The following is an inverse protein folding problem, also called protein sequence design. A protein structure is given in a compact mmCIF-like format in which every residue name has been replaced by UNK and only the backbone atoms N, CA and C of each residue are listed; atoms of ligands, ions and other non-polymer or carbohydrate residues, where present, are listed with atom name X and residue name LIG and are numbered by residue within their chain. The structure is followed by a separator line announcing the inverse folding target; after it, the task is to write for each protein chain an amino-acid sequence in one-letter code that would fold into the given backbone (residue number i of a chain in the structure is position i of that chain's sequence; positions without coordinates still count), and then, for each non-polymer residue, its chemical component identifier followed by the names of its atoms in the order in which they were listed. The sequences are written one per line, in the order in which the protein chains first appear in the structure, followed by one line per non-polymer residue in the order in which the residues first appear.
data_IF_912181101337
#
_entry.id   IF_912181101337
#
_cell.length_a   1.000
_cell.length_b   1.000
_cell.length_c   1.000
_cell.angle_alpha   90.00
_cell.angle_beta   90.00
_cell.angle_gamma   90.00
#
_symmetry.space_group_name_H-M   'P 1'
#
loop_
_entity.id
_entity.type
_entity.pdbx_description
1 polymer ?
#
# COMPACT_ATOMS: atom_id res chain seq x y z
N UNK A 1 30.91 11.59 -21.23
CA UNK A 1 30.05 10.11 -20.91
C UNK A 1 28.53 10.61 -20.15
N UNK A 2 27.67 10.85 -20.64
CA UNK A 2 26.53 10.27 -20.46
C UNK A 2 26.11 9.53 -19.27
N UNK A 3 26.20 9.07 -18.38
CA UNK A 3 25.87 8.18 -17.37
C UNK A 3 24.24 8.29 -17.98
N UNK A 4 23.77 7.35 -18.71
CA UNK A 4 22.53 6.64 -18.34
C UNK A 4 22.00 6.55 -17.28
N UNK A 5 21.93 6.88 -16.30
CA UNK A 5 21.20 6.06 -14.85
C UNK A 5 20.04 5.45 -15.82
N UNK A 6 20.01 4.08 -15.37
CA UNK A 6 18.56 3.61 -16.18
C UNK A 6 17.94 4.28 -14.77
N UNK A 7 16.39 4.52 -15.53
CA UNK A 7 15.33 4.84 -14.46
C UNK A 7 15.15 3.44 -13.54
N UNK A 8 15.43 3.89 -12.36
CA UNK A 8 15.01 2.32 -11.26
C UNK A 8 13.63 2.14 -11.49
N UNK A 9 13.57 1.08 -12.18
CA UNK A 9 12.29 0.28 -12.41
C UNK A 9 10.97 0.70 -11.25
N UNK A 10 10.05 1.02 -11.54
CA UNK A 10 9.06 1.49 -10.68
C UNK A 10 9.05 0.55 -9.61
N UNK A 11 9.52 0.94 -8.28
CA UNK A 11 9.19 -0.36 -6.86
C UNK A 11 8.34 0.09 -6.20
N UNK A 12 7.08 -0.10 -7.06
CA UNK A 12 5.92 -0.57 -7.05
C UNK A 12 6.03 -2.20 -6.62
N UNK A 13 5.57 -3.01 -5.57
CA UNK A 13 4.88 -3.63 -4.65
C UNK A 13 4.30 -4.61 -5.86
N UNK A 14 5.14 -6.15 -6.65
CA UNK A 14 4.84 -6.42 -7.45
C UNK A 14 3.20 -6.96 -7.17
N UNK A 15 2.64 -6.91 -8.62
CA UNK A 15 1.03 -7.62 -8.12
C UNK A 15 1.33 -9.14 -8.24
N UNK A 16 0.36 -9.63 -7.49
CA UNK A 16 0.24 -11.12 -6.91
C UNK A 16 0.37 -12.32 -8.17
N UNK A 17 0.06 -11.59 -9.39
CA UNK A 17 -0.44 -11.79 -11.05
C UNK A 17 0.92 -12.39 -11.61
N UNK A 18 2.31 -11.80 -10.98
CA UNK A 18 3.81 -11.71 -11.33
C UNK A 18 4.36 -12.92 -10.92
N UNK A 19 3.78 -13.66 -9.68
CA UNK A 19 4.24 -14.90 -9.03
C UNK A 19 3.71 -15.94 -10.08
N UNK A 20 3.86 -16.86 -10.35
CA UNK A 20 3.65 -18.25 -10.76
C UNK A 20 3.00 -18.81 -9.61
N UNK A 21 3.73 -18.58 -8.88
CA UNK A 21 3.37 -20.05 -7.11
C UNK A 21 1.03 -19.16 -6.70
N UNK A 22 1.30 -17.42 -7.05
CA UNK A 22 0.22 -16.82 -6.47
C UNK A 22 -0.85 -16.75 -7.64
N UNK A 23 -0.55 -16.62 -8.82
CA UNK A 23 -1.94 -16.92 -10.26
C UNK A 23 -2.68 -18.08 -10.20
N UNK A 24 -2.68 -19.28 -9.41
CA UNK A 24 -3.90 -19.75 -9.27
C UNK A 24 -4.49 -19.42 -8.23
N UNK A 25 -4.48 -19.30 -7.45
CA UNK A 25 -5.37 -18.21 -6.36
C UNK A 25 -5.93 -17.01 -6.75
N UNK A 26 -4.96 -16.21 -7.14
CA UNK A 26 -5.68 -14.97 -8.30
C UNK A 26 -6.67 -14.81 -8.69
N UNK A 27 -6.56 -15.85 -9.75
CA UNK A 27 -7.42 -16.47 -10.63
C UNK A 27 -8.93 -17.14 -10.01
N UNK A 28 -8.55 -17.77 -9.10
CA UNK A 28 -9.51 -18.40 -8.09
C UNK A 28 -10.45 -17.46 -7.61
N UNK A 29 -9.71 -16.47 -7.08
CA UNK A 29 -10.60 -15.16 -6.69
C UNK A 29 -11.54 -14.33 -7.52
N UNK A 30 -10.88 -14.48 -8.51
CA UNK A 30 -11.80 -13.46 -9.76
C UNK A 30 -12.92 -14.17 -10.82
N UNK A 31 -12.46 -16.18 -10.45
CA UNK A 31 -13.86 -17.20 -11.01
C UNK A 31 -14.74 -16.52 -10.23
N UNK A 32 -14.24 -16.91 -8.76
CA UNK A 32 -15.71 -16.96 -7.46
C UNK A 32 -15.82 -15.00 -7.54
N UNK A 33 -15.92 -14.80 -7.56
CA UNK A 33 -16.36 -13.62 -7.98
C UNK A 33 -17.06 -13.08 -9.25
N UNK A 34 -16.80 -13.50 -10.18
CA UNK A 34 -17.64 -14.55 -11.66
C UNK A 34 -18.80 -14.72 -11.28
N UNK A 35 -18.18 -16.17 -11.03
CA UNK A 35 -19.54 -17.11 -10.46
C UNK A 35 -20.69 -15.86 -9.87
N UNK A 36 -20.11 -15.60 -8.53
CA UNK A 36 -21.34 -15.03 -7.29
C UNK A 36 -22.33 -13.92 -8.49
N UNK A 37 -21.29 -12.94 -9.33
CA UNK A 37 -22.06 -11.99 -10.08
C UNK A 37 -23.33 -12.55 -10.82
N UNK A 38 -22.47 -13.70 -11.19
CA UNK A 38 -23.59 -14.35 -12.66
C UNK A 38 -24.94 -14.71 -11.86
N UNK A 39 -24.63 -16.05 -10.76
CA UNK A 39 -25.39 -16.54 -10.10
C UNK A 39 -26.59 -15.70 -9.21
N UNK A 40 -26.12 -14.04 -8.60
CA UNK A 40 -26.85 -13.53 -8.00
C UNK A 40 -27.76 -12.44 -9.36
N UNK A 41 -27.15 -12.47 -10.79
CA UNK A 41 -27.83 -11.63 -11.75
C UNK A 41 -29.02 -12.74 -12.21
N UNK A 42 -28.67 -13.93 -12.15
CA UNK A 42 -29.71 -15.36 -12.80
C UNK A 42 -30.64 -15.07 -11.66
N UNK A 43 -30.84 -15.17 -10.46
CA UNK A 43 -31.21 -15.05 -9.23
C UNK A 43 -32.24 -13.67 -9.43
N UNK A 44 -31.78 -12.75 -9.55
CA UNK A 44 -32.51 -11.23 -9.65
C UNK A 44 -33.51 -11.52 -11.09
N UNK A 45 -32.96 -12.08 -12.13
CA UNK A 45 -33.89 -12.44 -13.03
C UNK A 45 -35.08 -13.06 -13.10
N UNK A 46 -34.96 -14.19 -12.12
CA UNK A 46 -35.90 -15.22 -12.22
C UNK A 46 -37.12 -14.43 -11.25
N UNK A 47 -36.71 -13.99 -10.16
CA UNK A 47 -37.46 -12.86 -9.03
C UNK A 47 -38.27 -11.80 -9.82
N UNK A 48 -37.60 -11.14 -10.72
CA UNK A 48 -38.41 -10.15 -11.27
C UNK A 48 -39.65 -10.75 -12.47
N UNK A 49 -38.71 -12.15 -13.16
CA UNK A 49 -40.16 -12.47 -13.88
C UNK A 49 -40.82 -13.34 -12.76
N UNK A 50 -40.73 -14.16 -11.99
CA UNK A 50 -42.03 -14.41 -10.82
C UNK A 50 -42.98 -12.62 -10.35
N UNK A 51 -42.22 -12.13 -9.78
CA UNK A 51 -42.75 -10.99 -9.49
C UNK A 51 -44.18 -10.43 -11.11
N UNK A 52 -43.49 -10.63 -12.22
CA UNK A 52 -44.44 -10.07 -13.09
C UNK A 52 -45.38 -11.02 -13.68
N UNK A 53 -45.20 -12.33 -13.47
CA UNK A 53 -46.01 -13.24 -13.37
C UNK A 53 -47.41 -13.57 -12.27
N UNK A 54 -46.57 -12.73 -11.04
CA UNK A 54 -47.91 -12.56 -9.80
C UNK A 54 -48.53 -11.14 -9.79
N UNK A 55 -48.41 -10.02 -10.82
CA UNK A 55 -48.81 -9.15 -10.93
C UNK A 55 -49.79 -9.37 -12.15
N UNK A 56 -49.62 -10.16 -13.16
CA UNK A 56 -50.86 -10.55 -14.61
C UNK A 56 -52.02 -9.99 -13.88
N UNK A 57 -53.51 -9.45 -14.66
CA UNK A 57 -54.49 -9.07 -14.15
C UNK A 57 -55.54 -10.73 -13.73
N UNK A 58 -55.79 -10.73 -13.40
CA UNK A 58 -56.78 -11.97 -12.72
C UNK A 58 -57.36 -12.28 -14.35
N UNK A 59 -58.35 -11.79 -14.49
CA UNK A 59 -58.25 -12.33 -16.45
C UNK A 59 -57.30 -12.20 -17.36
N UNK A 60 -56.13 -12.15 -17.42
CA UNK A 60 -55.60 -12.72 -18.57
C UNK A 60 -55.00 -13.80 -17.80
N UNK A 61 -54.55 -14.00 -16.71
CA UNK A 61 -54.33 -15.71 -16.30
C UNK A 61 -55.32 -16.47 -16.46
N UNK A 62 -56.52 -16.39 -16.12
CA UNK A 62 -57.80 -17.12 -16.88
C UNK A 62 -57.86 -17.66 -18.25
N UNK A 63 -57.98 -16.60 -18.94
CA UNK A 63 -57.76 -16.66 -20.55
C UNK A 63 -56.46 -17.36 -21.05
N UNK A 64 -55.28 -17.40 -19.79
CA UNK A 64 -54.33 -18.20 -20.71
C UNK A 64 -54.46 -19.56 -20.15
N UNK A 65 -55.51 -19.64 -19.39
CA UNK A 65 -55.24 -21.21 -18.38
C UNK A 65 -56.22 -21.77 -19.44
N UNK A 66 -57.05 -20.99 -20.14
CA UNK A 66 -58.81 -21.37 -21.14
C UNK A 66 -58.08 -21.86 -22.17
N UNK A 67 -57.06 -21.12 -22.64
CA UNK A 67 -56.23 -21.00 -24.05
C UNK A 67 -55.72 -22.71 -23.99
N UNK A 68 -54.48 -22.63 -23.05
CA UNK A 68 -53.42 -23.77 -22.82
C UNK A 68 -53.46 -24.78 -22.28
N UNK A 69 -54.99 -24.88 -21.61
CA UNK A 69 -55.43 -26.03 -21.14
C UNK A 69 -54.54 -26.99 -20.10
N UNK A 70 -53.54 -26.22 -19.32
CA UNK A 70 -52.76 -26.67 -17.88
C UNK A 70 -52.49 -25.70 -17.00
N UNK A 71 -52.33 -26.04 -15.76
CA UNK A 71 -52.29 -25.13 -14.69
C UNK A 71 -50.96 -24.83 -14.50
N UNK A 72 -51.00 -23.39 -14.62
CA UNK A 72 -50.05 -22.74 -14.24
C UNK A 72 -49.64 -22.69 -12.54
N UNK A 73 -49.60 -23.74 -11.99
CA UNK A 73 -49.15 -23.61 -10.22
C UNK A 73 -48.29 -24.26 -10.68
N UNK A 74 -47.71 -25.59 -11.45
CA UNK A 74 -46.37 -26.52 -12.06
C UNK A 74 -45.19 -25.71 -11.81
N UNK A 75 -45.54 -24.63 -13.17
CA UNK A 75 -44.05 -23.47 -13.49
C UNK A 75 -44.09 -22.67 -12.27
N UNK A 76 -44.94 -22.38 -11.39
CA UNK A 76 -44.67 -21.31 -10.18
C UNK A 76 -43.56 -22.02 -9.14
N UNK A 77 -44.21 -23.52 -8.59
CA UNK A 77 -43.70 -23.95 -7.77
C UNK A 77 -41.84 -24.53 -8.48
N UNK A 78 -41.93 -24.82 -10.06
CA UNK A 78 -40.44 -25.30 -10.42
C UNK A 78 -39.21 -23.66 -10.43
N UNK A 79 -40.33 -22.46 -10.12
CA UNK A 79 -39.35 -21.88 -10.16
C UNK A 79 -38.66 -21.16 -8.62
N UNK A 80 -39.32 -21.40 -8.10
CA UNK A 80 -39.45 -21.59 -6.55
C UNK A 80 -38.22 -22.31 -5.93
N UNK A 81 -38.14 -23.63 -6.66
CA UNK A 81 -37.15 -24.56 -6.36
C UNK A 81 -35.91 -24.04 -7.02
N UNK A 82 -36.08 -23.79 -8.12
CA UNK A 82 -35.18 -22.71 -8.79
C UNK A 82 -34.12 -21.55 -8.11
N UNK A 83 -35.14 -20.80 -7.18
CA UNK A 83 -34.56 -19.26 -6.72
C UNK A 83 -34.22 -19.60 -5.60
N UNK A 84 -34.73 -20.74 -5.07
CA UNK A 84 -33.95 -21.74 -3.40
C UNK A 84 -32.59 -22.46 -3.84
N UNK A 85 -32.54 -22.89 -5.36
CA UNK A 85 -31.03 -23.99 -5.44
C UNK A 85 -30.26 -22.49 -5.51
N UNK A 86 -30.35 -21.55 -6.59
CA UNK A 86 -29.23 -20.67 -6.69
C UNK A 86 -29.17 -19.39 -5.16
N UNK A 87 -29.85 -19.62 -4.63
CA UNK A 87 -29.98 -18.79 -2.67
C UNK A 87 -29.08 -19.90 -2.95
N UNK A 88 -29.19 -21.01 -2.45
CA UNK A 88 -28.02 -21.82 -1.68
C UNK A 88 -26.66 -22.04 -2.01
N UNK A 89 -26.76 -21.26 -3.55
CA UNK A 89 -25.18 -21.38 -4.08
C UNK A 89 -24.71 -20.63 -3.56
N UNK A 90 -25.09 -19.35 -3.76
CA UNK A 90 -25.04 -17.85 -3.66
C UNK A 90 -24.60 -18.05 -2.16
N UNK A 91 -25.20 -18.22 -1.36
CA UNK A 91 -24.69 -18.35 0.15
C UNK A 91 -23.62 -19.44 0.25
N UNK A 92 -23.29 -20.33 -0.44
CA UNK A 92 -22.04 -21.19 -0.20
C UNK A 92 -21.08 -20.68 -1.17
N UNK A 93 -21.35 -19.73 -2.31
CA UNK A 93 -20.29 -18.94 -2.58
C UNK A 93 -19.58 -17.85 -2.08
N UNK A 94 -20.17 -17.03 -1.25
CA UNK A 94 -19.80 -16.17 -0.45
C UNK A 94 -18.88 -16.70 0.72
N UNK A 95 -19.09 -17.66 1.76
CA UNK A 95 -17.60 -17.97 2.47
C UNK A 95 -16.90 -18.32 1.83
N UNK A 96 -17.01 -19.11 0.68
CA UNK A 96 -15.42 -19.37 0.07
C UNK A 96 -14.95 -18.23 -0.74
N UNK A 97 -15.37 -17.14 -1.55
CA UNK A 97 -15.09 -16.06 -1.78
C UNK A 97 -14.07 -15.21 -0.49
N UNK A 98 -15.10 -15.20 0.21
CA UNK A 98 -14.22 -14.63 1.69
C UNK A 98 -12.95 -15.21 2.44
N UNK A 99 -13.05 -16.54 2.69
CA UNK A 99 -11.95 -17.26 2.61
C UNK A 99 -10.65 -17.38 1.71
N UNK A 100 -11.25 -17.18 0.32
CA UNK A 100 -10.38 -16.86 -1.09
C UNK A 100 -9.49 -15.68 -1.01
N UNK A 101 -10.17 -14.19 -0.68
CA UNK A 101 -9.85 -12.95 -0.41
C UNK A 101 -9.21 -12.70 0.92
N UNK A 102 -9.19 -13.49 1.96
CA UNK A 102 -8.52 -13.11 3.07
C UNK A 102 -6.96 -14.14 2.88
N UNK A 103 -7.18 -15.60 2.38
CA UNK A 103 -5.88 -16.13 1.88
C UNK A 103 -4.73 -15.02 0.97
N UNK A 104 -5.35 -14.68 -0.37
CA UNK A 104 -4.81 -13.55 -1.01
C UNK A 104 -4.43 -12.51 -0.49
N UNK A 105 -5.00 -11.94 0.44
CA UNK A 105 -4.89 -10.50 1.21
C UNK A 105 -3.42 -11.33 2.30
N UNK A 106 -3.49 -12.56 2.75
CA UNK A 106 -2.24 -13.04 3.64
C UNK A 106 -0.81 -13.19 2.55
N UNK A 107 -1.44 -13.80 1.59
CA UNK A 107 0.04 -13.58 0.21
C UNK A 107 0.64 -12.42 0.04
N UNK A 108 -0.23 -11.08 0.03
CA UNK A 108 -0.15 -9.73 -0.46
C UNK A 108 0.95 -9.63 0.67
N UNK A 109 0.54 -9.64 1.90
CA UNK A 109 1.58 -9.30 3.38
C UNK A 109 2.34 -9.87 3.23
N UNK A 110 2.80 -11.54 2.84
CA UNK A 110 4.02 -12.25 2.82
C UNK A 110 4.80 -11.51 1.54
N UNK A 111 4.53 -10.88 0.32
CA UNK A 111 5.33 -10.28 -0.55
C UNK A 111 5.75 -8.88 -0.16
N UNK A 112 4.89 -8.01 0.40
CA UNK A 112 5.49 -6.97 0.80
C UNK A 112 6.41 -6.71 1.81
N UNK A 113 6.10 -8.00 2.74
CA UNK A 113 7.18 -8.42 3.77
C UNK A 113 8.86 -8.42 2.69
N UNK A 114 8.60 -9.31 1.90
CA UNK A 114 9.57 -10.38 1.04
C UNK A 114 10.34 -9.05 0.27
N UNK A 115 9.56 -8.07 -0.46
CA UNK A 115 10.28 -6.99 -1.15
C UNK A 115 10.89 -5.84 -0.36
N UNK A 116 10.31 -5.53 0.97
CA UNK A 116 10.59 -5.19 2.25
C UNK A 116 12.41 -5.56 2.41
N UNK A 117 12.60 -6.55 2.58
CA UNK A 117 13.88 -7.41 2.82
C UNK A 117 14.84 -6.76 1.55
N UNK A 118 14.27 -7.14 0.55
CA UNK A 118 14.90 -6.43 -0.61
C UNK A 118 15.24 -5.55 -0.84
N UNK A 119 14.49 -4.26 -0.02
CA UNK A 119 14.65 -2.98 -0.53
C UNK A 119 15.72 -2.56 0.91
N UNK A 120 15.59 -3.42 1.88
CA UNK A 120 16.69 -2.77 3.10
C UNK A 120 18.27 -2.44 2.41
N UNK A 121 18.70 -3.32 1.60
CA UNK A 121 20.30 -2.67 1.11
C UNK A 121 19.88 -1.49 0.76
N UNK A 122 18.63 -1.11 -0.23
CA UNK A 122 19.23 0.17 -1.16
C UNK A 122 18.68 1.85 -0.64
N UNK A 123 17.66 1.19 0.60
CA UNK A 123 16.98 2.30 1.52
C UNK A 123 18.20 2.69 2.34
N UNK A 124 18.78 1.47 3.02
CA UNK A 124 20.14 1.79 3.48
C UNK A 124 20.86 2.86 2.61
N UNK A 125 21.68 2.33 1.38
CA UNK A 125 21.91 3.03 0.81
C UNK A 125 21.84 4.75 0.29
N UNK A 126 20.21 4.74 0.48
CA UNK A 126 19.79 6.19 0.32
C UNK A 126 20.34 6.96 1.65
N UNK A 127 19.62 6.30 2.58
CA UNK A 127 19.63 7.04 3.81
C UNK A 127 21.20 7.65 4.04
N UNK A 128 22.19 6.33 4.01
CA UNK A 128 23.29 6.98 4.26
C UNK A 128 24.25 8.16 3.68
N UNK A 129 23.77 7.88 1.66
CA UNK A 129 23.43 9.27 1.24
C UNK A 129 23.14 10.51 1.61
N UNK A 130 22.22 10.52 2.39
CA UNK A 130 21.29 12.02 3.26
C UNK A 130 22.15 11.99 4.15
N UNK A 131 22.69 11.25 4.81
CA UNK A 131 23.15 11.82 6.21
C UNK A 131 24.59 12.09 5.46
N UNK A 132 25.34 11.98 4.94
CA UNK A 132 26.21 12.10 4.39
C UNK A 132 25.89 13.89 3.72
N UNK A 133 25.19 14.10 3.34
CA UNK A 133 24.89 15.27 2.57
C UNK A 133 24.40 16.35 3.74
N UNK A 134 23.79 15.57 4.97
CA UNK A 134 23.49 16.62 6.15
C UNK A 134 24.91 16.58 6.47
N UNK A 135 25.51 15.95 7.01
CA UNK A 135 26.94 16.24 7.58
C UNK A 135 28.02 17.32 7.11
N UNK A 136 27.72 17.17 5.46
CA UNK A 136 28.61 18.27 4.84
C UNK A 136 28.17 19.42 5.08
N UNK A 137 26.77 19.31 4.68
CA UNK A 137 25.66 20.75 5.55
C UNK A 137 26.66 21.37 6.71
N UNK A 138 26.44 20.51 7.46
CA UNK A 138 27.06 20.48 9.03
C UNK A 138 28.61 21.32 8.77
N UNK A 139 29.37 21.14 8.21
CA UNK A 139 30.99 21.47 8.36
C UNK A 139 30.90 22.99 7.46
N UNK A 140 30.05 22.53 6.49
CA UNK A 140 30.25 24.16 5.77
C UNK A 140 29.29 25.12 6.88
N UNK A 141 28.32 24.76 7.45
CA UNK A 141 27.37 25.95 8.82
C UNK A 141 28.43 26.15 9.67
N UNK A 142 29.59 25.13 10.30
CA UNK A 142 30.32 25.27 11.47
C UNK A 142 31.24 26.20 11.15
N UNK A 143 31.66 26.31 9.34
CA UNK A 143 32.48 26.95 8.90
C UNK A 143 32.09 28.94 9.17
N UNK A 144 30.87 28.91 8.28
CA UNK A 144 30.49 30.39 8.43
C UNK A 144 29.89 30.82 9.40
N UNK A 145 29.77 29.91 10.63
CA UNK A 145 29.45 30.78 12.11
C UNK A 145 30.91 30.85 12.46
N UNK A 146 31.99 30.13 12.34
CA UNK A 146 32.86 31.03 13.04
C UNK A 146 33.99 31.72 12.49
N UNK A 147 33.35 31.97 10.78
CA UNK A 147 33.86 33.18 9.73
C UNK A 147 32.65 34.75 10.27
N UNK A 148 31.87 34.49 10.75
CA UNK A 148 30.81 35.32 11.57
C UNK A 148 31.30 35.48 12.97
N UNK A 149 31.87 35.24 13.67
CA UNK A 149 32.45 35.43 15.09
C UNK A 149 33.49 36.51 14.88
N UNK A 150 34.31 35.48 13.49
CA UNK A 150 35.82 36.55 13.15
C UNK A 150 35.34 37.83 12.77
N UNK A 151 34.48 37.70 12.10
CA UNK A 151 34.33 39.50 11.31
C UNK A 151 33.48 40.27 13.31
N UNK A 152 32.98 39.77 13.49
CA UNK A 152 32.23 40.42 14.70
C UNK A 152 33.38 40.95 15.81
N UNK A 153 34.14 39.63 16.00
CA UNK A 153 35.37 40.22 16.70
C UNK A 153 36.21 41.48 15.77
N UNK A 154 36.36 41.70 14.59
CA UNK A 154 36.84 42.74 13.80
C UNK A 154 35.78 44.06 13.59
N UNK A 155 34.63 43.63 13.96
CA UNK A 155 33.69 45.00 14.42
C UNK A 155 32.33 45.48 13.49
N UNK A 156 32.56 44.11 12.52
CA UNK A 156 31.77 44.25 11.00
C UNK A 156 30.17 43.66 11.44
N UNK A 157 29.37 44.60 11.43
CA UNK A 157 27.43 44.16 11.47
C UNK A 157 27.22 43.33 10.44
N UNK A 158 27.82 42.91 9.25
CA UNK A 158 26.71 41.99 8.33
C UNK A 158 27.33 40.78 8.65
N UNK A 159 26.45 39.61 8.92
CA UNK A 159 26.85 37.84 8.97
C UNK A 159 26.37 37.28 8.05
N UNK A 160 26.85 36.37 7.61
CA UNK A 160 26.29 35.10 6.67
C UNK A 160 25.24 34.26 7.30
N UNK A 161 24.06 33.83 6.59
CA UNK A 161 23.02 32.88 7.36
C UNK A 161 23.61 31.77 6.99
N UNK A 162 23.39 30.48 8.16
CA UNK A 162 23.53 29.28 7.64
C UNK A 162 22.72 29.01 6.64
N UNK A 163 23.26 27.84 5.74
CA UNK A 163 22.68 26.97 4.36
C UNK A 163 21.76 26.23 4.89
N UNK A 164 21.00 25.69 4.98
CA UNK A 164 20.22 24.10 5.73
C UNK A 164 18.68 24.19 5.59
N UNK A 165 18.09 23.10 6.00
CA UNK A 165 17.03 23.07 6.89
C UNK A 165 16.68 23.79 7.71
N UNK A 166 15.68 24.85 8.03
CA UNK A 166 15.07 25.65 9.08
C UNK A 166 14.52 24.74 10.36
N UNK A 167 14.87 25.76 11.19
CA UNK A 167 16.18 26.32 11.75
C UNK A 167 16.93 25.66 12.26
N UNK A 168 18.46 25.83 11.46
CA UNK A 168 19.50 25.16 11.31
C UNK A 168 19.96 25.38 12.78
N UNK A 169 19.99 26.58 13.77
CA UNK A 169 20.45 26.90 15.05
C UNK A 169 19.63 26.49 16.29
N UNK A 170 18.52 25.65 16.04
CA UNK A 170 17.79 24.73 16.91
C UNK A 170 18.64 22.84 16.44
N UNK A 171 19.43 23.21 15.69
CA UNK A 171 19.62 21.57 15.19
C UNK A 171 20.96 21.12 16.59
N UNK A 172 21.46 22.19 17.17
CA UNK A 172 22.55 21.71 18.05
C UNK A 172 23.92 21.38 17.94
N UNK A 173 24.57 21.14 18.63
CA UNK A 173 25.96 20.12 18.09
C UNK A 173 25.72 18.84 18.98
N UNK A 174 26.43 17.81 17.71
CA UNK A 174 26.67 16.37 17.79
C UNK A 174 27.14 15.53 18.79
N UNK A 175 28.00 16.80 19.98
CA UNK A 175 28.18 15.99 20.85
C UNK A 175 27.04 16.46 22.19
N UNK A 176 26.28 17.39 22.42
CA UNK A 176 25.34 17.50 22.92
C UNK A 176 24.04 16.49 22.76
N UNK A 177 23.98 15.17 23.63
CA UNK A 177 23.48 14.40 23.81
C UNK A 177 21.65 14.96 23.48
N UNK A 178 21.55 16.33 24.11
CA UNK A 178 19.91 16.81 23.65
C UNK A 178 19.43 17.47 22.42
N UNK A 179 20.69 17.20 21.55
CA UNK A 179 20.35 18.03 20.00
C UNK A 179 20.26 17.59 19.53
N UNK A 180 19.36 17.89 18.00
CA UNK A 180 18.56 17.34 17.19
C UNK A 180 19.61 16.52 16.43
N UNK A 181 20.64 16.81 15.86
CA UNK A 181 22.54 16.16 15.68
C UNK A 181 22.04 14.98 16.32
N UNK A 182 22.13 14.97 17.66
CA UNK A 182 22.55 13.51 18.71
C UNK A 182 21.25 12.62 18.14
N UNK A 183 20.18 13.24 18.30
CA UNK A 183 18.77 12.18 17.96
C UNK A 183 18.64 11.76 16.70
N UNK A 184 19.04 12.23 15.66
CA UNK A 184 18.94 12.32 14.62
C UNK A 184 20.00 10.86 14.25
N UNK A 185 21.67 10.78 14.87
CA UNK A 185 22.35 10.10 14.58
C UNK A 185 21.90 8.54 15.78
N UNK A 186 21.48 8.85 16.37
CA UNK A 186 20.83 7.72 17.24
C UNK A 186 19.38 7.01 16.66
N UNK A 187 18.83 7.77 15.81
CA UNK A 187 17.77 6.96 15.10
C UNK A 187 18.79 6.11 13.36
N UNK A 188 19.67 6.82 13.35
CA UNK A 188 20.30 6.59 12.17
C UNK A 188 20.91 5.09 13.07
N UNK A 189 21.43 5.43 14.05
CA UNK A 189 22.00 4.07 14.45
C UNK A 189 21.21 2.87 14.65
N UNK A 190 19.97 2.96 15.49
CA UNK A 190 19.03 2.35 15.74
C UNK A 190 18.32 1.46 14.38
N UNK A 191 18.20 2.33 13.43
CA UNK A 191 17.50 1.41 12.08
C UNK A 191 18.77 0.97 11.51
N UNK A 192 19.79 0.79 12.34
CA UNK A 192 21.01 0.04 11.69
C UNK A 192 21.78 0.62 10.16
N UNK A 193 21.32 1.85 10.04
CA UNK A 193 21.29 2.47 8.81
C UNK A 193 23.44 2.73 9.07
N UNK A 194 23.67 3.23 10.01
CA UNK A 194 25.34 3.60 10.48
C UNK A 194 25.38 2.24 11.85
N UNK A 195 27.07 1.98 11.60
CA UNK A 195 27.38 0.81 12.32
C UNK A 195 27.71 2.18 14.08
N UNK A 196 27.86 0.97 15.28
CA UNK A 196 28.19 1.61 16.76
C UNK A 196 29.66 2.55 16.22
N UNK A 197 30.63 2.28 15.39
CA UNK A 197 32.06 2.50 15.49
C UNK A 197 31.77 3.65 14.36
N UNK A 198 30.77 4.30 13.48
CA UNK A 198 30.49 5.27 12.25
C UNK A 198 30.25 6.17 13.66
N UNK A 199 28.93 5.39 14.08
CA UNK A 199 28.20 6.20 15.16
C UNK A 199 29.13 6.92 16.38
N UNK A 200 30.08 6.71 17.06
CA UNK A 200 31.00 6.59 17.85
C UNK A 200 32.08 7.98 16.80
N UNK A 201 32.37 7.67 16.10
CA UNK A 201 33.26 8.80 14.82
C UNK A 201 32.51 9.79 15.05
N UNK A 202 31.22 10.06 14.14
CA UNK A 202 30.67 11.12 14.04
C UNK A 202 30.15 11.88 15.46
N UNK A 203 29.67 11.67 16.27
CA UNK A 203 29.37 12.36 17.59
C UNK A 203 30.67 12.90 18.04
N UNK A 204 31.92 12.33 17.93
CA UNK A 204 33.58 13.02 18.13
C UNK A 204 34.05 13.97 17.07
N UNK A 205 32.99 14.16 15.83
CA UNK A 205 33.63 15.34 14.95
C UNK A 205 34.13 14.67 13.78
N UNK A 206 34.05 13.48 13.08
CA UNK A 206 33.98 12.87 12.14
C UNK A 206 32.71 13.34 11.19
N UNK A 207 33.52 13.56 9.74
CA UNK A 207 32.27 13.78 8.89
C UNK A 207 32.69 12.85 7.50
N UNK A 208 32.97 11.93 8.24
CA UNK A 208 33.11 10.36 6.32
C UNK A 208 31.96 9.02 7.45
N UNK A 209 30.97 8.95 6.34
CA UNK A 209 30.48 7.63 6.51
C UNK A 209 31.47 6.21 6.11
#
# INVERSE_FOLDING_TARGET
MAMTLGKPKSQSLPPLDDHPEYRPKVALVNRLKTELNAKSSERTQLLNRKNSTAHKSVVEVLSAQYLEGTPTVDARFSLDETITSLSNHIRALVPALEQAEKEERRLRIKVSIETAEEQKGLVREHARTVLQGLLLIQQGNKGIERLCQARKDLGYTEYFHPVGLSDWNEWGNMEDSTSRWSMMLREFLEAGYITTAEHHRLTHGGTTL
#
